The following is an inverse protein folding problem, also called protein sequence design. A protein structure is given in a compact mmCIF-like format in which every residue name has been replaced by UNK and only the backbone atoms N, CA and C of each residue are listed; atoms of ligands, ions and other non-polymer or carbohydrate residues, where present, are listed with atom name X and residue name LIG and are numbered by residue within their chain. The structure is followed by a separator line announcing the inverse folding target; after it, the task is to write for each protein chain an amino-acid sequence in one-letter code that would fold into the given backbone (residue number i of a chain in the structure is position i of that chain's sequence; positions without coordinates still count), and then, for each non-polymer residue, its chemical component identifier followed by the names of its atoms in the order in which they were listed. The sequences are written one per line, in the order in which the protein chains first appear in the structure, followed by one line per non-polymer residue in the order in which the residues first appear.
data_IF_119853063182
#
_entry.id   IF_119853063182
#
_cell.length_a   1.000
_cell.length_b   1.000
_cell.length_c   1.000
_cell.angle_alpha   90.00
_cell.angle_beta   90.00
_cell.angle_gamma   90.00
#
_symmetry.space_group_name_H-M   'P 1'
#
loop_
_entity.id
_entity.type
_entity.pdbx_description
1 polymer ?
#
# COMPACT_ATOMS: atom_id res chain seq x y z
N UNK A 1 5.52 -1.08 1.78
CA UNK A 1 4.90 0.45 0.48
C UNK A 1 4.42 0.42 -0.72
N UNK A 2 3.49 0.46 -0.98
CA UNK A 2 3.02 0.65 -2.59
C UNK A 2 3.36 2.46 -3.16
N UNK A 3 3.79 2.30 -4.01
CA UNK A 3 3.94 3.88 -4.78
C UNK A 3 3.45 3.82 -5.66
N UNK A 4 2.55 5.16 -6.04
CA UNK A 4 2.03 5.67 -7.34
C UNK A 4 2.73 6.65 -7.90
N UNK A 5 3.10 6.91 -8.75
CA UNK A 5 3.39 8.45 -9.45
C UNK A 5 2.14 9.08 -10.11
N UNK A 6 1.52 10.16 -9.86
CA UNK A 6 0.92 10.77 -10.37
C UNK A 6 1.16 11.26 -11.52
N UNK A 7 -0.14 11.01 -12.62
CA UNK A 7 0.04 11.15 -13.86
C UNK A 7 -0.31 12.90 -14.06
N UNK A 8 0.19 13.27 -14.76
CA UNK A 8 0.11 15.16 -15.18
C UNK A 8 -1.43 15.52 -15.38
N UNK A 9 -2.28 14.14 -15.59
CA UNK A 9 -3.71 14.46 -15.98
C UNK A 9 -4.37 14.20 -14.69
N UNK A 10 -4.17 13.99 -13.58
CA UNK A 10 -5.00 13.84 -12.37
C UNK A 10 -4.56 15.12 -11.88
N UNK A 11 -6.61 15.23 -11.81
CA UNK A 11 -6.77 16.53 -11.10
C UNK A 11 -6.33 17.04 -9.65
N UNK A 12 -5.52 18.12 -9.79
CA UNK A 12 -4.42 18.26 -8.13
C UNK A 12 -5.56 18.42 -7.12
N UNK A 13 -6.45 18.69 -7.31
CA UNK A 13 -7.75 19.34 -5.89
C UNK A 13 -8.27 18.30 -6.01
N UNK A 14 -8.53 16.70 -5.70
CA UNK A 14 -9.10 15.22 -5.32
C UNK A 14 -8.39 14.37 -3.98
N UNK A 15 -6.73 14.64 -4.13
CA UNK A 15 -6.62 14.02 -2.67
C UNK A 15 -5.25 14.80 -2.38
N UNK A 16 -6.00 15.43 -0.46
CA UNK A 16 -4.94 15.96 0.11
C UNK A 16 -3.71 14.71 0.48
N UNK A 17 -2.62 15.09 0.59
CA UNK A 17 -1.53 14.27 1.69
C UNK A 17 -2.44 13.18 2.84
N UNK A 18 -3.15 12.34 2.07
CA UNK A 18 -4.00 11.74 3.21
C UNK A 18 -3.33 10.50 3.46
N UNK A 19 -2.31 10.53 4.22
CA UNK A 19 -2.06 8.87 4.92
C UNK A 19 -3.50 8.68 4.91
N UNK A 20 -3.78 7.53 3.98
CA UNK A 20 -5.25 6.46 3.93
C UNK A 20 -4.96 5.39 5.52
N UNK A 21 -5.17 6.12 6.43
CA UNK A 21 -5.38 5.55 7.68
C UNK A 21 -4.55 4.39 8.11
N UNK A 22 -3.70 4.26 8.10
CA UNK A 22 -2.67 2.43 8.77
C UNK A 22 -1.88 3.06 9.83
N UNK A 23 -2.10 2.69 10.94
CA UNK A 23 -1.11 3.35 11.90
C UNK A 23 0.57 2.65 12.02
N UNK A 24 1.29 3.31 10.89
CA UNK A 24 2.73 2.48 10.49
C UNK A 24 3.38 3.32 11.75
N UNK A 25 4.26 3.25 12.66
CA UNK A 25 5.48 3.54 13.43
C UNK A 25 6.75 3.41 12.58
N UNK A 26 6.73 2.83 11.67
CA UNK A 26 7.94 1.81 11.35
C UNK A 26 8.21 3.35 10.06
N UNK A 27 7.57 3.29 9.41
CA UNK A 27 8.07 4.24 7.86
C UNK A 27 7.26 5.47 7.69
N UNK A 28 7.17 6.39 8.74
CA UNK A 28 6.47 7.67 8.45
C UNK A 28 7.50 8.55 7.74
N UNK A 29 8.93 8.32 7.97
CA UNK A 29 9.75 9.64 7.21
C UNK A 29 9.93 9.21 5.88
N UNK A 30 9.86 7.61 5.76
CA UNK A 30 9.64 7.57 4.25
C UNK A 30 8.28 8.15 3.15
N UNK A 31 7.43 7.52 4.24
CA UNK A 31 5.84 7.89 3.25
C UNK A 31 5.75 9.62 3.39
N UNK A 32 6.50 10.86 3.97
CA UNK A 32 6.67 11.94 4.07
C UNK A 32 7.40 12.17 3.45
N UNK A 33 8.86 11.63 2.91
CA UNK A 33 9.59 12.29 1.82
C UNK A 33 9.14 11.73 0.32
N UNK A 34 8.53 10.82 0.29
CA UNK A 34 8.13 10.47 -0.91
C UNK A 34 6.56 10.85 -1.49
N UNK A 35 5.29 11.11 -0.62
CA UNK A 35 4.49 12.01 -0.77
C UNK A 35 4.60 13.45 -0.65
N UNK A 36 6.01 14.31 -0.38
CA UNK A 36 6.30 15.37 -0.38
C UNK A 36 6.92 15.67 -2.28
N UNK A 37 7.73 14.32 -2.51
CA UNK A 37 7.95 14.03 -4.58
C UNK A 37 6.55 13.68 -5.22
N UNK A 38 5.21 14.08 -4.59
CA UNK A 38 4.39 13.92 -5.45
C UNK A 38 3.52 12.20 -5.72
N UNK A 39 4.42 11.38 -4.83
CA UNK A 39 3.66 9.92 -4.85
C UNK A 39 2.51 9.51 -3.90
N UNK A 40 1.54 8.99 -4.65
CA UNK A 40 0.41 8.61 -3.37
C UNK A 40 1.00 7.31 -2.57
N UNK A 41 1.59 7.35 -1.67
CA UNK A 41 2.35 6.16 -1.09
C UNK A 41 0.94 5.23 0.37
N UNK A 42 1.52 3.94 -0.18
CA UNK A 42 0.00 3.23 0.45
C UNK A 42 0.40 1.92 1.02
N UNK A 43 0.23 1.45 2.56
CA UNK A 43 0.83 1.04 3.43
C UNK A 43 0.12 -0.20 3.78
N UNK A 44 -0.22 -1.08 3.39
CA UNK A 44 -0.92 -2.56 3.67
C UNK A 44 -0.41 -2.88 4.49
N UNK A 45 -1.42 -3.23 5.62
CA UNK A 45 -0.94 -4.65 6.17
C UNK A 45 -1.42 -5.92 5.58
N UNK A 46 0.13 -6.95 5.70
CA UNK A 46 0.03 -8.19 5.39
C UNK A 46 -1.04 -9.12 6.24
N UNK A 47 -1.77 -9.86 5.36
CA UNK A 47 -2.37 -10.98 5.95
C UNK A 47 -1.85 -11.43 7.00
N UNK A 48 -2.75 -11.66 8.50
CA UNK A 48 -2.11 -12.32 9.84
C UNK A 48 -1.87 -11.11 10.43
N UNK A 49 -1.39 -9.93 9.95
CA UNK A 49 -0.83 -9.01 11.03
C UNK A 49 -1.94 -7.45 11.05
N UNK A 50 -1.76 -7.06 12.74
CA UNK A 50 -2.61 -5.90 12.95
C UNK A 50 -4.10 -6.06 12.47
N UNK A 51 -4.92 -4.97 11.60
CA UNK A 51 -6.04 -5.60 11.31
C UNK A 51 -6.32 -6.08 10.19
N UNK A 52 -5.77 -7.21 9.66
CA UNK A 52 -6.12 -8.10 9.19
C UNK A 52 -6.37 -9.79 9.12
N UNK A 53 -7.64 -10.23 8.42
CA UNK A 53 -7.68 -11.44 8.73
C UNK A 53 -6.42 -12.77 9.26
N UNK A 54 -7.19 -13.71 10.17
CA UNK A 54 -5.70 -14.56 10.48
C UNK A 54 -6.28 -15.68 10.15
N UNK A 55 -5.49 -16.47 9.57
CA UNK A 55 -5.63 -18.21 8.67
C UNK A 55 -5.08 -18.84 9.64
N UNK A 56 -5.29 -19.91 10.67
CA UNK A 56 -4.60 -20.79 11.47
C UNK A 56 -3.86 -21.71 10.52
N UNK A 57 -4.21 -21.40 9.09
CA UNK A 57 -3.12 -22.98 8.32
C UNK A 57 -1.89 -22.23 7.81
N UNK A 58 -0.93 -22.64 8.04
CA UNK A 58 0.29 -22.18 7.77
C UNK A 58 0.46 -22.14 5.80
N UNK A 59 -0.25 -23.19 5.19
CA UNK A 59 -0.17 -22.80 3.91
C UNK A 59 -1.25 -22.03 3.74
N UNK A 60 -2.13 -20.58 4.49
CA UNK A 60 -2.24 -19.60 3.85
C UNK A 60 -1.40 -18.63 3.88
N UNK A 61 -0.06 -18.53 3.81
CA UNK A 61 0.99 -17.63 4.28
C UNK A 61 2.11 -17.64 3.37
N UNK A 62 1.78 -18.59 2.03
CA UNK A 62 2.73 -18.61 1.08
C UNK A 62 2.84 -17.16 0.25
N UNK A 63 3.97 -16.79 -0.20
CA UNK A 63 4.79 -16.09 -1.24
C UNK A 63 3.48 -15.50 -2.10
N UNK A 64 2.64 -16.49 -2.99
CA UNK A 64 1.60 -16.66 -3.99
C UNK A 64 0.30 -15.72 -3.28
N UNK A 65 -0.43 -16.24 -2.05
CA UNK A 65 -1.24 -16.00 -1.11
C UNK A 65 -1.04 -14.34 -0.83
N UNK A 66 0.41 -13.68 -0.46
CA UNK A 66 0.20 -12.30 -0.44
C UNK A 66 0.42 -11.44 -2.12
N UNK A 67 0.85 -12.16 -2.86
CA UNK A 67 0.82 -11.63 -4.09
C UNK A 67 -0.83 -11.33 -4.44
N UNK A 68 -1.12 -12.52 -4.24
CA UNK A 68 -2.99 -12.48 -4.37
C UNK A 68 -3.57 -10.81 -3.87
N UNK A 69 -3.58 -10.93 -2.87
CA UNK A 69 -3.60 -9.83 -1.83
C UNK A 69 -3.03 -8.33 -2.04
N UNK A 70 -2.03 -8.30 -2.94
CA UNK A 70 -1.73 -7.43 -3.10
C UNK A 70 -2.66 -6.96 -4.65
N UNK A 71 -2.73 -8.16 -5.47
CA UNK A 71 -3.68 -7.65 -6.55
C UNK A 71 -4.50 -7.39 -6.10
N UNK A 72 -5.20 -7.67 -5.30
CA UNK A 72 -6.76 -8.12 -4.90
C UNK A 72 -7.12 -6.36 -4.53
N UNK A 73 -6.18 -5.78 -3.82
CA UNK A 73 -6.13 -5.03 -3.17
C UNK A 73 -5.67 -3.42 -4.26
N UNK A 74 -4.88 -3.71 -5.05
CA UNK A 74 -4.79 -2.81 -6.74
C UNK A 74 -5.84 -2.75 -7.22
N UNK A 75 -6.76 -4.17 -7.39
CA UNK A 75 -8.01 -3.81 -8.39
C UNK A 75 -9.26 -2.71 -7.18
N UNK A 76 -9.35 -3.13 -6.09
CA UNK A 76 -9.89 -2.79 -5.35
C UNK A 76 -9.83 -1.06 -5.14
N UNK A 77 -8.63 -0.66 -5.05
CA UNK A 77 -8.07 0.63 -5.40
C UNK A 77 -8.16 1.26 -6.81
N UNK A 78 -8.52 0.40 -7.65
CA UNK A 78 -8.42 0.89 -9.14
C UNK A 78 -7.05 1.51 -9.65
N UNK A 79 -5.83 0.85 -9.25
CA UNK A 79 -4.88 1.03 -9.58
C UNK A 79 -4.23 0.64 -10.31
N UNK A 80 -3.62 0.49 -11.81
CA UNK A 80 -3.35 -0.08 -12.42
C UNK A 80 -1.93 -0.56 -12.14
N UNK A 81 -0.69 0.22 -11.70
CA UNK A 81 0.15 0.24 -11.87
C UNK A 81 1.00 0.75 -10.53
N UNK A 82 2.44 0.04 -9.90
CA UNK A 82 2.85 0.90 -8.72
C UNK A 82 4.12 0.37 -8.76
N UNK A 83 4.97 1.17 -8.07
CA UNK A 83 6.35 0.49 -7.55
C UNK A 83 6.19 0.00 -6.09
N UNK A 84 6.49 -1.33 -6.03
CA UNK A 84 6.03 -2.08 -4.55
C UNK A 84 7.51 -2.41 -4.04
N UNK A 85 7.39 -1.50 -2.55
CA UNK A 85 8.76 -1.53 -1.90
C UNK A 85 8.68 -2.69 -0.78
N UNK A 86 8.82 -3.48 0.01
CA UNK A 86 9.20 -4.57 0.83
C UNK A 86 10.21 -4.06 1.38
N UNK A 87 10.33 -4.33 2.85
CA UNK A 87 10.90 -4.91 3.87
C UNK A 87 10.83 -6.16 4.74
N UNK A 88 11.67 -6.82 5.22
CA UNK A 88 11.46 -7.80 6.53
C UNK A 88 11.02 -6.89 7.75
#
# INVERSE_FOLDING_TARGET
MLMVRRSAATNLGKFAPTVDHAHLKADRHQLLSLSSLGYRCITPNLRGFRNTDTSPSQTSYTAMHMVSDLIGLLDHLGIDQVFLVTHD
#
